data_IF_626643164912
#
_entry.id   IF_626643164912
#
_cell.length_a   1.000
_cell.length_b   1.000
_cell.length_c   1.000
_cell.angle_alpha   90.00
_cell.angle_beta   90.00
_cell.angle_gamma   90.00
#
_symmetry.space_group_name_H-M   'P 1'
#
loop_
_entity.id
_entity.type
_entity.pdbx_description
1 polymer ?
#
# COMPACT_ATOMS: atom_id res chain seq x y z
N UNK A 1 -54.95 11.65 23.01
CA UNK A 1 -54.52 11.04 24.32
C UNK A 1 -52.77 10.16 23.63
N UNK A 2 -53.56 9.41 23.65
CA UNK A 2 -52.75 7.78 22.70
C UNK A 2 -51.41 7.92 22.05
N UNK A 3 -51.69 8.63 20.90
CA UNK A 3 -50.86 9.60 20.04
C UNK A 3 -49.62 10.05 20.32
N UNK A 4 -49.96 10.43 21.34
CA UNK A 4 -49.14 11.74 22.57
C UNK A 4 -47.79 10.63 23.09
N UNK A 5 -48.55 10.23 23.69
CA UNK A 5 -47.87 8.85 24.67
C UNK A 5 -47.29 8.44 23.76
N UNK A 6 -47.25 7.30 22.67
CA UNK A 6 -46.29 6.89 21.45
C UNK A 6 -45.53 7.85 21.24
N UNK A 7 -45.77 8.68 20.76
CA UNK A 7 -44.71 9.59 20.61
C UNK A 7 -43.45 10.25 21.41
N UNK A 8 -43.81 10.29 22.29
CA UNK A 8 -43.46 10.49 23.73
C UNK A 8 -42.28 9.85 24.34
N UNK A 9 -43.26 8.25 24.28
CA UNK A 9 -41.96 7.21 24.74
C UNK A 9 -41.14 6.47 22.97
N UNK A 10 -41.08 6.89 22.17
CA UNK A 10 -40.55 6.64 20.71
C UNK A 10 -39.60 7.74 20.83
N UNK A 11 -39.76 8.75 21.54
CA UNK A 11 -38.34 9.97 21.65
C UNK A 11 -37.41 9.73 23.11
N UNK A 12 -38.22 9.10 23.70
CA UNK A 12 -37.18 8.62 24.91
C UNK A 12 -36.28 7.31 24.96
N UNK A 13 -36.70 6.54 23.86
CA UNK A 13 -35.72 5.80 23.50
C UNK A 13 -34.88 6.23 22.53
N UNK A 14 -35.11 7.30 21.51
CA UNK A 14 -34.16 7.59 20.78
C UNK A 14 -33.48 8.34 21.57
N UNK A 15 -33.78 8.98 22.65
CA UNK A 15 -32.92 9.98 23.64
C UNK A 15 -31.76 8.93 24.15
N UNK A 16 -32.16 8.13 24.55
CA UNK A 16 -32.06 6.79 25.30
C UNK A 16 -30.56 6.18 24.50
N UNK A 17 -30.74 5.76 23.47
CA UNK A 17 -30.39 4.61 22.03
C UNK A 17 -29.27 6.20 21.91
N UNK A 18 -29.46 7.39 22.17
CA UNK A 18 -28.49 8.42 21.69
C UNK A 18 -27.42 8.61 22.72
N UNK A 19 -27.49 8.78 23.83
CA UNK A 19 -26.66 8.67 25.04
C UNK A 19 -26.04 7.22 25.63
N UNK A 20 -26.79 6.32 24.98
CA UNK A 20 -25.75 4.86 24.50
C UNK A 20 -24.82 4.76 24.24
N UNK A 21 -25.19 5.55 22.67
CA UNK A 21 -24.05 5.55 21.74
C UNK A 21 -22.81 6.92 22.46
N UNK A 22 -23.16 7.87 22.55
CA UNK A 22 -22.21 8.66 23.27
C UNK A 22 -21.68 7.88 24.24
N UNK A 23 -22.02 7.42 25.22
CA UNK A 23 -21.14 6.40 26.21
C UNK A 23 -20.19 5.85 25.73
N UNK A 24 -20.46 4.81 24.71
CA UNK A 24 -19.50 4.20 23.68
C UNK A 24 -19.21 4.80 23.18
N UNK A 25 -19.04 5.26 22.58
CA UNK A 25 -18.80 6.50 21.54
C UNK A 25 -16.93 7.16 22.56
N UNK A 26 -17.65 7.92 23.76
CA UNK A 26 -17.05 8.09 24.96
C UNK A 26 -16.28 7.37 26.00
N UNK A 27 -16.40 5.82 25.33
CA UNK A 27 -15.02 4.79 26.31
C UNK A 27 -14.63 4.58 25.09
N UNK A 28 -14.70 4.53 23.95
CA UNK A 28 -13.80 3.97 22.44
C UNK A 28 -12.59 4.80 22.34
N UNK A 29 -13.37 6.63 22.69
CA UNK A 29 -12.38 7.47 22.72
C UNK A 29 -11.15 6.85 23.75
N UNK A 30 -11.57 6.46 24.59
CA UNK A 30 -10.15 6.12 25.54
C UNK A 30 -9.55 5.19 25.25
N UNK A 31 -10.84 3.85 25.28
CA UNK A 31 -10.06 2.53 24.55
C UNK A 31 -9.91 2.37 23.62
N UNK A 32 -9.39 3.34 22.52
CA UNK A 32 -8.44 3.48 21.41
C UNK A 32 -7.32 2.63 21.49
N UNK A 33 -6.64 2.70 23.15
CA UNK A 33 -5.76 1.38 23.46
C UNK A 33 -6.33 0.37 23.52
N UNK A 34 -6.71 -0.74 23.03
CA UNK A 34 -6.68 -1.91 23.07
C UNK A 34 -5.93 -2.75 24.04
N UNK A 35 -6.37 -2.86 25.24
CA UNK A 35 -5.29 -3.36 26.31
C UNK A 35 -4.06 -4.23 25.44
N UNK A 36 -2.78 -3.67 25.45
CA UNK A 36 -2.24 -4.92 24.96
C UNK A 36 -1.81 -5.76 25.96
N UNK A 37 -2.71 -6.18 27.31
CA UNK A 37 -2.65 -6.85 28.67
C UNK A 37 -3.62 -8.21 28.29
N UNK A 38 -4.20 -7.72 27.21
CA UNK A 38 -5.54 -8.60 26.84
C UNK A 38 -5.67 -9.72 26.07
N UNK A 39 -4.55 -9.57 25.10
CA UNK A 39 -4.51 -9.92 24.00
C UNK A 39 -4.19 -12.11 24.07
N UNK A 40 -5.07 -12.65 24.09
CA UNK A 40 -4.29 -14.39 23.94
C UNK A 40 -3.31 -14.48 22.83
N UNK A 41 -2.09 -14.82 23.05
CA UNK A 41 -0.49 -14.79 22.13
C UNK A 41 -0.93 -15.74 20.99
N UNK A 42 -2.07 -16.62 21.75
CA UNK A 42 -2.19 -18.05 20.43
C UNK A 42 -3.15 -18.47 20.12
N UNK A 43 -3.42 -18.03 18.56
CA UNK A 43 -4.85 -18.35 17.56
C UNK A 43 -5.36 -20.05 17.99
N UNK A 44 -4.20 -21.05 17.94
CA UNK A 44 -4.88 -22.18 18.73
C UNK A 44 -5.61 -22.21 19.94
N UNK A 45 -4.81 -21.04 21.02
CA UNK A 45 -5.82 -21.01 22.34
C UNK A 45 -7.23 -20.62 22.02
N UNK A 46 -7.43 -19.38 21.43
CA UNK A 46 -8.58 -19.01 21.32
C UNK A 46 -9.15 -19.72 20.39
N UNK A 47 -8.90 -20.54 19.14
CA UNK A 47 -10.00 -21.58 18.54
C UNK A 47 -10.50 -22.85 19.11
N UNK A 48 -9.69 -23.54 20.38
CA UNK A 48 -9.92 -24.12 21.34
C UNK A 48 -11.33 -23.68 22.50
N UNK A 49 -10.96 -22.30 23.07
CA UNK A 49 -12.18 -21.77 23.40
C UNK A 49 -12.95 -20.97 22.79
N UNK A 50 -13.01 -21.19 21.51
CA UNK A 50 -14.67 -20.80 20.44
C UNK A 50 -14.73 -21.92 20.15
N UNK A 51 -15.17 -22.89 21.49
CA UNK A 51 -15.91 -24.03 20.86
C UNK A 51 -16.51 -24.47 19.74
N UNK A 52 -15.59 -24.56 18.77
CA UNK A 52 -15.99 -24.36 17.41
C UNK A 52 -16.74 -23.44 16.38
N UNK A 53 -17.41 -22.32 16.83
CA UNK A 53 -17.34 -20.92 16.60
C UNK A 53 -16.25 -20.33 16.01
N UNK A 54 -15.36 -21.03 15.23
CA UNK A 54 -13.86 -20.22 15.01
C UNK A 54 -13.82 -19.75 13.60
N UNK A 55 -14.88 -19.51 13.13
CA UNK A 55 -15.45 -18.42 11.93
C UNK A 55 -16.06 -17.01 12.55
N UNK A 56 -17.20 -17.53 13.53
CA UNK A 56 -17.35 -16.18 14.14
C UNK A 56 -16.34 -15.27 14.95
N UNK A 57 -15.25 -16.09 16.06
CA UNK A 57 -14.25 -15.85 16.66
C UNK A 57 -13.45 -14.87 15.50
N UNK A 58 -12.80 -15.75 14.17
CA UNK A 58 -12.36 -14.46 13.31
C UNK A 58 -12.71 -13.34 12.91
N UNK A 59 -14.19 -13.60 12.48
CA UNK A 59 -14.85 -11.98 12.54
C UNK A 59 -14.38 -11.27 13.56
N UNK A 60 -14.56 -11.77 14.97
CA UNK A 60 -14.41 -10.70 15.78
C UNK A 60 -12.91 -9.87 15.99
N UNK A 61 -11.51 -11.36 15.66
CA UNK A 61 -10.48 -10.88 15.62
C UNK A 61 -10.49 -10.01 14.31
N UNK A 62 -11.34 -9.89 13.23
CA UNK A 62 -10.79 -9.08 11.56
C UNK A 62 -11.62 -7.39 12.02
N UNK A 63 -12.64 -7.77 13.31
CA UNK A 63 -13.07 -5.97 13.47
C UNK A 63 -11.79 -5.63 14.79
N UNK A 64 -11.11 -6.21 14.82
CA UNK A 64 -9.98 -6.11 15.74
C UNK A 64 -8.76 -5.45 15.16
N UNK A 65 -8.61 -6.04 13.69
CA UNK A 65 -8.04 -5.58 12.42
C UNK A 65 -8.21 -4.32 12.59
N UNK A 66 -9.33 -4.48 11.76
CA UNK A 66 -9.70 -2.82 11.34
C UNK A 66 -9.83 -2.20 11.97
N UNK A 67 -10.38 -1.98 13.40
CA UNK A 67 -10.68 -1.09 14.13
C UNK A 67 -8.98 -0.30 14.68
N UNK A 68 -8.13 -1.61 15.17
CA UNK A 68 -6.93 -1.30 15.42
C UNK A 68 -5.67 -0.30 14.85
N UNK A 69 -6.07 -1.07 13.30
CA UNK A 69 -5.44 0.06 12.38
C UNK A 69 -6.36 1.07 11.63
N UNK A 70 -7.10 1.43 12.04
CA UNK A 70 -8.15 2.75 11.61
C UNK A 70 -7.80 3.74 12.56
N UNK A 71 -7.85 2.91 14.46
CA UNK A 71 -7.88 4.20 15.13
C UNK A 71 -6.42 4.54 15.29
N UNK A 72 -5.17 3.92 14.43
CA UNK A 72 -4.15 4.14 14.52
C UNK A 72 -3.22 5.50 13.54
N UNK A 73 -4.21 5.12 12.59
CA UNK A 73 -4.38 5.85 11.39
C UNK A 73 -4.79 7.33 11.89
N UNK A 74 -5.91 7.55 12.33
CA UNK A 74 -6.53 8.42 12.85
C UNK A 74 -6.11 9.43 13.83
N UNK A 75 -5.29 8.92 14.71
CA UNK A 75 -4.52 9.37 15.47
C UNK A 75 -3.23 9.83 15.23
N UNK A 76 -2.75 9.46 14.14
CA UNK A 76 -1.22 9.39 12.99
C UNK A 76 0.03 8.80 13.63
N UNK A 77 -0.63 7.71 14.56
CA UNK A 77 0.74 6.60 15.25
C UNK A 77 0.92 5.85 14.08
N UNK A 78 2.28 5.77 13.67
CA UNK A 78 2.30 4.60 12.89
C UNK A 78 3.05 3.46 13.10
N UNK A 79 3.03 3.21 14.61
CA UNK A 79 3.37 1.50 15.36
C UNK A 79 2.43 0.89 15.34
N UNK A 80 2.85 0.28 14.26
CA UNK A 80 1.33 -0.99 14.91
C UNK A 80 2.23 -2.40 14.69
N UNK A 81 2.52 -2.72 16.28
CA UNK A 81 2.96 -3.37 16.87
C UNK A 81 2.08 -4.83 16.92
N UNK A 82 1.07 -4.85 17.17
CA UNK A 82 0.42 -5.63 17.14
C UNK A 82 -0.38 -6.24 16.59
N UNK A 83 -0.55 -5.41 14.91
CA UNK A 83 -0.96 -5.99 13.72
C UNK A 83 -0.55 -7.29 13.12
N UNK A 84 0.40 -7.37 13.16
CA UNK A 84 1.09 -9.00 12.87
C UNK A 84 0.05 -10.23 13.89
N UNK A 85 0.31 -10.17 15.06
CA UNK A 85 -0.24 -10.85 15.87
C UNK A 85 -1.77 -11.22 15.72
N UNK A 86 -2.59 -9.60 15.70
CA UNK A 86 -4.15 -9.88 15.27
C UNK A 86 -4.38 -10.20 14.12
N UNK A 87 -3.66 -10.25 13.02
CA UNK A 87 -3.79 -10.64 11.87
C UNK A 87 -3.59 -12.24 11.81
N UNK A 88 -2.47 -12.77 12.45
CA UNK A 88 -2.42 -14.54 12.22
C UNK A 88 -2.89 -14.71 13.31
N UNK A 89 -3.66 -14.41 14.36
CA UNK A 89 -5.00 -15.07 15.38
C UNK A 89 -5.97 -15.00 14.00
N UNK A 90 -6.32 -14.26 13.67
CA UNK A 90 -7.71 -14.12 12.72
C UNK A 90 -7.62 -15.36 11.32
N UNK A 91 -6.05 -15.50 10.94
CA UNK A 91 -6.76 -16.22 9.79
C UNK A 91 -5.67 -17.97 10.54
N UNK A 92 -5.69 -18.15 11.81
CA UNK A 92 -5.17 -19.56 12.36
C UNK A 92 -6.79 -19.83 12.35
N UNK A 93 -7.70 -18.49 13.09
CA UNK A 93 -9.22 -19.08 13.37
C UNK A 93 -10.04 -19.30 12.01
N UNK A 94 -9.87 -18.71 10.88
CA UNK A 94 -10.33 -19.06 9.42
C UNK A 94 -8.77 -18.67 8.35
N UNK A 95 -8.57 -20.16 7.84
CA UNK A 95 -7.39 -20.01 7.26
C UNK A 95 -8.11 -19.63 5.94
N UNK A 96 -9.32 -19.40 5.30
CA UNK A 96 -10.09 -19.42 4.54
C UNK A 96 -10.58 -18.02 4.14
N UNK A 97 -10.42 -17.39 4.71
CA UNK A 97 -10.62 -15.65 5.05
C UNK A 97 -9.95 -14.40 4.27
N UNK A 98 -9.90 -14.63 2.91
CA UNK A 98 -8.87 -13.83 1.94
C UNK A 98 -9.07 -12.42 2.10
N UNK A 99 -9.90 -11.94 2.80
CA UNK A 99 -9.51 -10.43 3.20
C UNK A 99 -8.55 -10.04 4.61
N UNK A 100 -8.18 -10.88 4.53
CA UNK A 100 -6.94 -10.84 5.85
C UNK A 100 -5.60 -10.88 5.46
N UNK A 101 -5.30 -11.85 4.19
CA UNK A 101 -4.55 -12.08 3.70
C UNK A 101 -4.14 -10.61 2.44
N UNK A 102 -5.07 -10.02 1.79
CA UNK A 102 -5.25 -9.31 0.95
C UNK A 102 -5.09 -8.01 2.09
N UNK A 103 -5.53 -7.70 3.29
CA UNK A 103 -5.34 -6.85 3.96
C UNK A 103 -3.49 -6.53 4.32
N UNK A 104 -3.19 -8.00 4.92
CA UNK A 104 -1.71 -7.65 5.28
C UNK A 104 -1.10 -7.30 4.25
N UNK A 105 -1.16 -8.53 2.81
CA UNK A 105 -0.42 -7.48 1.81
C UNK A 105 -0.32 -6.36 1.48
N UNK A 106 -1.03 -5.73 1.73
CA UNK A 106 -0.79 -3.93 1.21
C UNK A 106 -0.25 -3.34 2.89
N UNK A 107 -1.33 -3.09 3.79
CA UNK A 107 -1.06 -2.61 4.77
C UNK A 107 -0.06 -2.93 6.10
N UNK A 108 0.37 -4.59 6.10
CA UNK A 108 1.12 -4.77 6.96
C UNK A 108 2.87 -4.62 6.18
N UNK A 109 2.71 -4.79 4.70
CA UNK A 109 4.23 -4.97 4.34
C UNK A 109 4.36 -3.14 4.07
N UNK A 110 3.45 -2.48 3.24
CA UNK A 110 3.82 -0.74 3.21
C UNK A 110 4.00 -0.20 4.13
N UNK A 111 5.48 0.77 4.17
CA UNK A 111 5.95 1.68 5.02
C UNK A 111 4.82 2.62 5.31
N UNK A 112 4.56 3.59 6.65
CA UNK A 112 4.19 4.76 7.22
C UNK A 112 4.44 5.62 6.30
N UNK A 113 3.55 6.12 5.73
CA UNK A 113 1.81 6.86 6.41
C UNK A 113 0.61 5.73 6.19
N UNK A 114 1.34 4.42 4.90
CA UNK A 114 0.03 3.68 4.29
C UNK A 114 0.10 2.35 5.29
N UNK A 115 1.07 1.83 5.80
CA UNK A 115 0.92 0.61 6.47
C UNK A 115 1.72 0.41 7.58
N UNK A 116 2.04 -0.06 7.95
CA UNK A 116 2.93 -0.73 9.01
C UNK A 116 4.92 -1.19 8.89
N UNK A 117 5.25 -1.55 7.73
CA UNK A 117 6.62 -1.55 7.32
C UNK A 117 7.21 -2.70 7.54
N UNK A 118 6.24 -3.62 7.73
CA UNK A 118 6.28 -5.05 8.05
C UNK A 118 6.73 -6.30 6.97
N UNK A 119 7.06 -5.74 5.83
CA UNK A 119 7.56 -6.80 4.40
C UNK A 119 7.59 -8.42 4.75
N UNK A 120 8.62 -8.56 5.71
CA UNK A 120 8.46 -10.28 6.13
C UNK A 120 7.90 -10.98 7.12
N UNK A 121 6.82 -9.76 7.95
CA UNK A 121 5.63 -10.38 8.83
C UNK A 121 4.34 -10.94 7.25
N UNK A 122 4.30 -10.01 6.59
CA UNK A 122 3.45 -9.86 5.35
C UNK A 122 3.64 -11.28 4.42
N UNK A 123 4.91 -11.43 4.24
CA UNK A 123 5.33 -12.67 3.33
C UNK A 123 5.05 -13.96 4.12
N UNK A 124 5.52 -13.92 5.84
CA UNK A 124 4.85 -15.08 6.11
C UNK A 124 3.65 -15.42 6.57
N UNK A 125 2.46 -14.03 6.68
CA UNK A 125 1.33 -14.68 6.66
C UNK A 125 0.73 -14.83 5.06
N UNK A 126 1.36 -14.00 4.07
CA UNK A 126 0.85 -14.89 2.64
C UNK A 126 1.07 -16.16 2.47
N UNK A 127 3.01 -16.88 3.00
CA UNK A 127 2.90 -18.21 2.91
C UNK A 127 2.03 -19.05 3.34
N UNK A 128 0.97 -18.74 4.35
CA UNK A 128 0.09 -19.09 5.05
C UNK A 128 -1.29 -19.49 4.31
N UNK A 129 -1.40 -18.55 3.58
CA UNK A 129 -2.40 -17.80 2.69
C UNK A 129 -2.33 -18.96 1.26
N UNK A 130 -1.22 -18.98 1.20
CA UNK A 130 -1.36 -20.02 -0.29
C UNK A 130 -1.40 -21.31 0.42
N UNK A 131 -0.94 -21.96 1.82
CA UNK A 131 -0.99 -23.20 1.82
C UNK A 131 -2.27 -23.22 2.24
N UNK A 132 -3.39 -22.37 2.90
CA UNK A 132 -4.54 -22.84 3.18
C UNK A 132 -5.18 -22.55 1.87
N UNK A 133 -5.10 -22.10 0.96
CA UNK A 133 -6.17 -21.25 -0.51
C UNK A 133 -5.10 -21.47 -1.43
N UNK A 134 -4.88 -22.97 -1.87
CA UNK A 134 -3.78 -23.14 -2.83
C UNK A 134 -4.23 -23.21 -4.44
N UNK A 135 -5.46 -22.50 -4.55
CA UNK A 135 -5.97 -22.17 -5.81
C UNK A 135 -6.18 -20.85 -6.54
N UNK A 136 -5.50 -19.99 -5.14
CA UNK A 136 -5.93 -18.19 -4.87
C UNK A 136 -4.43 -18.06 -5.39
N UNK A 137 -4.33 -17.75 -7.19
CA UNK A 137 -3.12 -17.33 -7.46
C UNK A 137 -2.59 -15.67 -7.55
N UNK A 138 -3.68 -14.72 -6.64
CA UNK A 138 -3.39 -13.38 -6.27
C UNK A 138 -2.93 -13.72 -4.64
N UNK A 139 -2.72 -14.51 -3.66
CA UNK A 139 -1.64 -14.32 -3.49
C UNK A 139 -0.29 -14.66 -3.82
N UNK A 140 0.26 -15.08 -4.79
CA UNK A 140 1.39 -15.46 -5.43
C UNK A 140 1.83 -13.82 -5.75
N UNK A 141 0.64 -13.59 -6.21
CA UNK A 141 0.51 -11.90 -6.42
C UNK A 141 1.38 -11.01 -5.77
N UNK A 142 0.83 -10.54 -4.52
CA UNK A 142 1.19 -9.87 -3.64
C UNK A 142 2.22 -10.31 -3.42
N UNK A 143 2.59 -11.58 -3.06
CA UNK A 143 4.02 -12.06 -2.46
C UNK A 143 5.06 -11.66 -3.02
N UNK A 144 4.57 -11.54 -4.54
CA UNK A 144 5.84 -11.15 -5.67
C UNK A 144 6.03 -9.43 -5.49
N UNK A 145 4.85 -8.82 -5.42
CA UNK A 145 4.90 -7.45 -5.32
C UNK A 145 5.51 -6.94 -4.04
N UNK A 146 5.84 -7.80 -3.00
CA UNK A 146 6.05 -7.27 -1.99
C UNK A 146 7.60 -7.80 -1.87
N UNK A 147 7.78 -8.92 -2.16
CA UNK A 147 9.65 -9.14 -2.54
C UNK A 147 10.37 -8.10 -3.74
N UNK A 148 9.22 -7.68 -4.58
CA UNK A 148 9.76 -6.94 -5.96
C UNK A 148 10.21 -5.56 -5.22
N UNK A 149 9.00 -4.80 -4.21
CA UNK A 149 9.01 -3.50 -3.90
C UNK A 149 9.52 -3.09 -2.74
N UNK A 150 9.02 -3.79 -1.58
CA UNK A 150 9.29 -3.56 -0.31
C UNK A 150 10.74 -3.93 -0.40
N UNK A 151 11.18 -5.42 -0.66
CA UNK A 151 12.06 -6.27 0.11
C UNK A 151 13.51 -6.19 -1.35
N UNK A 152 13.00 -5.61 -2.22
CA UNK A 152 14.18 -5.45 -3.44
C UNK A 152 14.46 -6.87 -4.03
N UNK A 153 14.15 -7.92 -3.17
CA UNK A 153 14.65 -9.52 -3.35
C UNK A 153 13.54 -10.22 -4.87
N UNK A 154 14.78 -9.14 -6.14
CA UNK A 154 14.02 -9.85 -7.34
C UNK A 154 14.08 -11.05 -7.45
N UNK A 155 15.11 -11.87 -7.13
CA UNK A 155 15.16 -13.53 -7.19
C UNK A 155 13.56 -14.23 -6.68
N UNK A 156 13.42 -13.86 -5.62
CA UNK A 156 11.86 -14.36 -5.07
C UNK A 156 10.76 -14.02 -6.02
N UNK A 157 10.79 -12.87 -5.90
CA UNK A 157 9.91 -11.69 -6.70
C UNK A 157 9.61 -12.79 -7.99
N UNK A 158 10.46 -12.85 -8.74
CA UNK A 158 9.94 -13.84 -9.73
C UNK A 158 9.89 -15.35 -10.00
N UNK A 159 10.33 -15.80 -8.77
CA UNK A 159 9.98 -17.02 -8.42
C UNK A 159 8.30 -17.01 -8.02
N UNK A 160 7.93 -16.13 -7.33
CA UNK A 160 6.58 -15.96 -6.71
C UNK A 160 5.51 -15.87 -7.90
N UNK A 161 5.99 -14.77 -9.03
CA UNK A 161 5.80 -14.56 -9.84
C UNK A 161 5.38 -15.88 -10.81
N UNK A 162 6.51 -16.85 -10.92
CA UNK A 162 6.47 -18.10 -12.06
C UNK A 162 5.49 -18.86 -11.08
N UNK A 163 5.97 -19.56 -9.54
CA UNK A 163 4.52 -20.09 -9.12
C UNK A 163 3.40 -20.05 -9.00
N UNK A 164 2.96 -18.78 -9.18
CA UNK A 164 1.65 -17.99 -9.50
C UNK A 164 0.97 -18.39 -10.81
N UNK A 165 1.68 -18.00 -11.74
CA UNK A 165 1.88 -18.31 -13.04
C UNK A 165 1.47 -19.64 -13.72
N UNK A 166 1.58 -20.96 -12.86
CA UNK A 166 0.96 -22.24 -12.46
C UNK A 166 -0.38 -22.47 -12.19
N UNK A 167 -1.00 -21.46 -11.84
CA UNK A 167 -2.25 -21.92 -11.78
C UNK A 167 -3.52 -21.42 -12.90
N UNK A 168 -4.26 -22.09 -12.99
CA UNK A 168 -5.27 -22.26 -13.96
C UNK A 168 -6.09 -21.25 -14.21
N UNK A 169 -5.96 -20.28 -13.14
CA UNK A 169 -6.85 -19.02 -13.01
C UNK A 169 -5.78 -17.86 -13.49
N UNK A 170 -4.72 -18.07 -13.45
CA UNK A 170 -3.68 -16.68 -13.24
C UNK A 170 -3.76 -16.20 -14.55
N UNK A 171 -3.36 -14.85 -14.15
CA UNK A 171 -2.93 -13.86 -15.74
C UNK A 171 -1.74 -14.19 -16.20
N UNK A 172 -2.03 -13.91 -17.69
CA UNK A 172 -1.11 -14.59 -18.30
C UNK A 172 0.70 -13.86 -18.60
N UNK A 173 -0.05 -12.20 -17.90
CA UNK A 173 1.02 -11.47 -17.58
C UNK A 173 1.95 -12.01 -16.77
N UNK A 174 1.71 -12.65 -15.36
CA UNK A 174 2.72 -13.21 -14.25
C UNK A 174 3.77 -13.93 -15.08
N UNK A 175 3.75 -15.25 -16.20
CA UNK A 175 4.74 -15.45 -16.30
C UNK A 175 5.90 -14.75 -16.71
N UNK A 176 5.30 -13.51 -18.04
CA UNK A 176 5.78 -12.52 -18.87
C UNK A 176 6.57 -11.70 -17.06
N UNK A 177 6.07 -11.69 -16.24
CA UNK A 177 6.96 -10.78 -15.06
C UNK A 177 7.65 -11.49 -14.40
N UNK A 178 7.61 -12.69 -14.27
CA UNK A 178 8.79 -13.76 -14.03
C UNK A 178 10.16 -13.64 -14.48
N UNK A 179 9.77 -13.71 -15.80
CA UNK A 179 10.88 -13.57 -17.04
C UNK A 179 11.53 -12.05 -16.68
N UNK A 180 10.82 -11.88 -16.92
CA UNK A 180 10.94 -9.80 -16.76
C UNK A 180 11.94 -9.23 -15.89
N UNK A 181 11.49 -10.09 -14.43
CA UNK A 181 12.14 -9.49 -12.91
C UNK A 181 13.19 -10.00 -13.29
N UNK A 182 13.72 -11.51 -13.87
CA UNK A 182 15.20 -12.17 -13.62
C UNK A 182 15.98 -11.06 -14.06
N UNK A 183 15.75 -10.67 -15.50
CA UNK A 183 16.30 -9.99 -16.34
C UNK A 183 16.41 -8.48 -16.23
N UNK A 184 16.12 -7.85 -15.49
CA UNK A 184 15.80 -6.39 -15.24
C UNK A 184 15.02 -6.21 -13.72
N UNK A 185 14.95 -6.61 -12.44
CA UNK A 185 14.88 -6.77 -11.42
C UNK A 185 15.09 -5.20 -11.17
N UNK A 186 14.27 -4.47 -10.26
CA UNK A 186 14.04 -3.25 -10.06
C UNK A 186 14.13 -1.84 -11.38
N UNK A 187 13.75 -2.50 -12.85
CA UNK A 187 13.00 -2.05 -13.67
C UNK A 187 12.07 -1.24 -13.58
N UNK A 188 11.89 0.42 -14.44
CA UNK A 188 10.92 1.70 -14.19
C UNK A 188 9.40 0.74 -14.89
N UNK A 189 9.37 0.24 -15.79
CA UNK A 189 8.57 -0.21 -16.38
C UNK A 189 8.22 -1.44 -16.01
N UNK A 190 8.47 -2.34 -15.68
CA UNK A 190 8.28 -3.41 -14.84
C UNK A 190 7.72 -2.90 -13.07
N UNK A 191 8.42 -1.83 -12.56
CA UNK A 191 7.46 -0.96 -11.78
C UNK A 191 6.21 -0.58 -11.87
N UNK A 192 6.05 0.16 -12.97
CA UNK A 192 4.90 0.99 -13.07
C UNK A 192 4.24 -0.02 -14.15
N UNK A 193 4.34 -1.40 -14.84
CA UNK A 193 3.07 -2.54 -14.95
C UNK A 193 2.65 -2.94 -13.57
N UNK A 194 3.75 -3.10 -12.52
CA UNK A 194 3.08 -3.37 -11.15
C UNK A 194 1.79 -2.69 -10.67
N UNK A 195 2.69 -1.21 -10.48
CA UNK A 195 1.28 -0.24 -9.80
C UNK A 195 0.54 0.21 -10.52
N UNK A 196 0.51 -0.01 -11.87
CA UNK A 196 -0.98 0.40 -12.82
C UNK A 196 -1.67 -0.77 -12.71
N UNK A 197 -1.41 -2.39 -12.38
CA UNK A 197 -2.35 -3.41 -11.98
C UNK A 197 -2.90 -2.84 -10.98
N UNK A 198 -2.41 -2.75 -9.79
CA UNK A 198 -3.06 -2.49 -8.36
C UNK A 198 -3.53 -1.24 -8.79
N UNK A 199 -3.59 -0.06 -8.91
CA UNK A 199 -4.22 1.26 -9.30
C UNK A 199 -5.34 0.84 -9.90
N UNK A 200 -5.65 -0.14 -11.32
CA UNK A 200 -6.48 -0.42 -11.79
C UNK A 200 -7.67 -1.39 -11.00
N UNK A 201 -6.98 -2.26 -10.31
CA UNK A 201 -7.80 -3.88 -10.01
C UNK A 201 -7.75 -3.47 -8.54
N UNK A 202 -7.42 -2.67 -7.42
CA UNK A 202 -7.88 -2.18 -6.18
C UNK A 202 -9.12 -1.49 -5.98
N UNK A 203 -10.01 -2.17 -4.78
CA UNK A 203 -11.21 -1.21 -4.58
C UNK A 203 -11.00 -0.29 -3.44
N UNK A 204 -9.71 -0.48 -2.74
CA UNK A 204 -9.72 0.84 -1.74
C UNK A 204 -9.00 1.72 -1.59
N UNK A 205 -9.91 2.62 -1.33
CA UNK A 205 -8.97 3.94 -1.87
C UNK A 205 -7.69 4.53 -1.42
N UNK A 206 -7.08 4.12 -0.35
CA UNK A 206 -5.69 4.50 -0.11
C UNK A 206 -4.93 3.66 -0.36
N UNK A 207 -5.23 2.69 -1.17
CA UNK A 207 -4.32 1.74 -1.51
C UNK A 207 -4.10 1.88 -3.09
N UNK A 208 -5.31 3.10 -4.01
CA UNK A 208 -5.29 3.57 -5.20
C UNK A 208 -4.63 4.80 -5.03
N UNK A 209 -4.48 5.55 -4.09
CA UNK A 209 -3.80 6.95 -3.61
C UNK A 209 -2.07 6.46 -3.42
N UNK A 210 -2.03 5.59 -2.71
CA UNK A 210 -0.65 4.65 -2.95
C UNK A 210 0.40 4.62 -3.84
N UNK A 211 -0.72 3.72 -4.94
CA UNK A 211 -0.63 3.55 -6.19
C UNK A 211 0.03 4.48 -7.12
N UNK A 212 -0.99 5.42 -7.35
CA UNK A 212 -0.92 6.54 -7.67
C UNK A 212 0.17 7.47 -7.62
N UNK A 213 0.70 7.70 -6.49
CA UNK A 213 2.35 8.13 -6.05
C UNK A 213 2.93 7.83 -6.88
N UNK A 214 3.63 6.72 -6.41
CA UNK A 214 4.32 5.59 -7.08
C UNK A 214 3.95 5.93 -8.85
N UNK A 215 3.15 5.80 -9.60
CA UNK A 215 3.03 6.06 -10.81
C UNK A 215 3.06 7.30 -10.88
N UNK A 216 3.17 8.61 -10.09
CA UNK A 216 3.43 9.98 -10.43
C UNK A 216 5.08 9.99 -10.51
N UNK A 217 5.79 9.18 -9.13
CA UNK A 217 6.72 9.42 -8.79
C UNK A 217 7.50 8.70 -9.96
N UNK A 218 7.47 7.55 -10.78
CA UNK A 218 7.84 6.91 -11.97
C UNK A 218 8.03 7.89 -13.00
N UNK A 219 7.21 8.35 -13.45
CA UNK A 219 6.97 9.53 -14.47
C UNK A 219 7.36 10.98 -14.15
N UNK A 220 7.71 11.07 -13.02
CA UNK A 220 8.55 12.75 -12.59
C UNK A 220 10.38 11.88 -13.00
N UNK A 221 10.58 10.70 -12.76
CA UNK A 221 12.08 10.01 -13.16
C UNK A 221 12.11 10.09 -15.07
N UNK A 222 10.89 9.61 -15.25
CA UNK A 222 11.43 9.81 -16.89
C UNK A 222 11.44 11.28 -17.60
N UNK A 223 10.48 12.25 -17.24
CA UNK A 223 10.59 13.40 -17.17
C UNK A 223 11.93 14.26 -17.12
N UNK A 224 12.61 13.49 -15.68
CA UNK A 224 13.83 14.30 -15.50
C UNK A 224 14.99 13.70 -16.57
N UNK A 225 14.64 11.97 -16.68
CA UNK A 225 15.97 11.96 -18.08
C UNK A 225 15.77 12.87 -19.50
N UNK A 226 13.89 12.71 -20.02
CA UNK A 226 14.27 13.34 -21.04
C UNK A 226 14.66 14.95 -20.71
N UNK A 227 14.28 15.93 -19.62
CA UNK A 227 15.28 17.07 -19.25
C UNK A 227 16.35 17.53 -19.27
N UNK A 228 17.58 16.29 -19.21
CA UNK A 228 18.43 15.92 -18.89
C UNK A 228 19.48 15.54 -20.30
N UNK A 229 18.44 14.57 -20.62
CA UNK A 229 18.74 14.55 -22.47
C UNK A 229 18.80 15.98 -23.52
N UNK A 230 17.77 16.85 -23.26
CA UNK A 230 17.10 18.19 -23.89
C UNK A 230 18.81 19.04 -23.01
N UNK A 231 19.00 18.79 -21.77
CA UNK A 231 20.26 19.92 -21.62
C UNK A 231 21.57 19.55 -21.68
N UNK A 232 21.83 18.17 -22.25
CA UNK A 232 22.83 17.62 -22.60
C UNK A 232 23.00 18.41 -24.55
N UNK A 233 22.10 18.26 -25.08
CA UNK A 233 21.94 18.79 -26.68
C UNK A 233 22.25 20.29 -26.51
N UNK A 234 21.77 20.88 -25.42
CA UNK A 234 21.87 22.40 -25.43
C UNK A 234 23.92 22.41 -24.87
N UNK A 235 24.12 21.75 -24.14
CA UNK A 235 25.65 21.43 -23.52
C UNK A 235 26.26 21.35 -24.87
N UNK A 236 25.81 20.35 -25.60
CA UNK A 236 26.97 19.77 -27.22
C UNK A 236 26.66 21.04 -27.89
N UNK A 237 26.09 21.61 -28.33
CA UNK A 237 26.06 22.86 -28.98
C UNK A 237 26.12 24.11 -28.71
N UNK A 238 26.22 24.38 -27.65
CA UNK A 238 26.82 25.94 -27.13
C UNK A 238 28.01 25.87 -26.22
N UNK A 239 28.51 24.79 -25.83
CA UNK A 239 29.53 24.44 -25.08
C UNK A 239 29.42 24.80 -23.54
N UNK A 240 28.35 25.32 -23.27
CA UNK A 240 28.29 25.43 -21.93
C UNK A 240 26.61 24.57 -21.12
N UNK A 241 26.49 24.74 -19.45
CA UNK A 241 24.71 24.04 -19.63
C UNK A 241 24.40 25.12 -19.61
N UNK A 242 22.98 25.07 -19.67
CA UNK A 242 21.74 26.21 -19.81
C UNK A 242 21.85 26.52 -18.27
N UNK A 243 21.25 27.85 -18.21
CA UNK A 243 21.27 28.38 -16.86
C UNK A 243 19.90 28.37 -16.52
N UNK A 244 18.91 27.59 -16.96
CA UNK A 244 17.34 27.85 -17.12
C UNK A 244 16.19 27.26 -18.18
N UNK A 245 15.10 26.76 -18.07
CA UNK A 245 14.65 26.13 -19.04
C UNK A 245 14.22 26.91 -20.07
N UNK A 246 14.23 28.44 -19.84
CA UNK A 246 13.99 29.69 -21.07
C UNK A 246 14.82 29.38 -21.85
N UNK A 247 16.11 29.26 -21.49
CA UNK A 247 17.26 29.35 -22.39
C UNK A 247 16.95 27.90 -23.62
N UNK A 248 16.53 26.55 -22.84
CA UNK A 248 16.47 25.92 -23.75
C UNK A 248 14.93 25.63 -24.75
N UNK A 249 14.06 26.81 -24.11
CA UNK A 249 13.04 26.75 -25.03
C UNK A 249 12.98 28.38 -25.69
N UNK A 250 14.03 29.04 -25.53
CA UNK A 250 14.50 30.32 -26.87
C UNK A 250 15.46 29.25 -28.08
N UNK A 251 15.64 28.65 -27.38
CA UNK A 251 16.32 27.98 -28.38
C UNK A 251 15.66 26.40 -29.25
N UNK A 252 14.66 26.37 -28.87
CA UNK A 252 13.52 25.77 -29.63
C UNK A 252 13.25 23.89 -29.21
N UNK A 253 14.58 23.97 -28.27
CA UNK A 253 14.64 22.35 -27.85
C UNK A 253 13.68 21.90 -27.02
N UNK A 254 12.95 22.65 -26.33
CA UNK A 254 11.27 22.23 -25.40
C UNK A 254 10.62 23.06 -25.41
N UNK A 255 9.44 23.00 -24.93
CA UNK A 255 8.13 23.82 -24.87
C UNK A 255 8.03 23.85 -23.29
N UNK A 256 8.21 25.47 -23.01
CA UNK A 256 7.23 25.91 -21.98
C UNK A 256 8.78 24.99 -20.77
N UNK A 257 8.17 25.98 -19.49
CA UNK A 257 8.67 25.12 -18.36
C UNK A 257 8.54 23.81 -18.16
N UNK A 258 9.00 22.88 -17.89
CA UNK A 258 8.51 21.75 -17.60
C UNK A 258 7.98 21.34 -15.70
N UNK A 259 6.92 20.85 -15.76
CA UNK A 259 6.59 20.69 -14.40
C UNK A 259 6.17 18.95 -14.26
N UNK A 260 6.49 18.63 -12.69
CA UNK A 260 5.95 17.52 -11.87
C UNK A 260 4.67 16.83 -12.29
N UNK A 261 4.40 15.91 -12.53
CA UNK A 261 2.86 15.31 -12.32
C UNK A 261 1.95 16.21 -11.12
N UNK A 262 2.64 16.36 -10.09
CA UNK A 262 2.26 17.15 -8.91
C UNK A 262 1.75 18.37 -9.22
N UNK A 263 2.52 19.23 -9.83
CA UNK A 263 2.25 20.39 -11.13
C UNK A 263 3.29 21.54 -10.70
N UNK A 264 4.43 20.66 -10.05
CA UNK A 264 5.40 21.67 -9.42
C UNK A 264 6.89 22.05 -10.72
N UNK A 265 6.97 23.11 -10.81
CA UNK A 265 8.34 22.86 -11.84
C UNK A 265 9.67 22.61 -11.64
N UNK A 266 10.21 21.49 -12.21
CA UNK A 266 11.51 20.96 -11.57
C UNK A 266 12.85 22.22 -11.76
N UNK A 267 13.36 21.37 -10.68
CA UNK A 267 14.70 22.74 -10.77
C UNK A 267 15.88 22.23 -11.42
N UNK A 268 16.61 23.25 -12.34
CA UNK A 268 17.90 22.58 -13.50
C UNK A 268 18.75 23.38 -12.50
N UNK A 269 19.73 22.56 -12.13
CA UNK A 269 21.17 22.89 -11.46
C UNK A 269 21.85 23.78 -12.62
N UNK A 270 23.26 24.29 -12.01
CA UNK A 270 24.18 24.99 -12.61
C UNK A 270 25.11 24.16 -13.42
N UNK A 271 25.04 22.96 -13.16
CA UNK A 271 25.71 21.72 -13.62
C UNK A 271 24.58 20.80 -14.63
N UNK A 272 23.90 21.64 -14.83
CA UNK A 272 22.54 20.73 -15.96
C UNK A 272 22.21 19.22 -15.10
N UNK A 273 22.49 19.18 -14.24
CA UNK A 273 21.69 17.97 -12.97
C UNK A 273 20.04 18.96 -13.45
N UNK A 274 18.69 18.05 -13.26
CA UNK A 274 18.09 17.95 -13.26
C UNK A 274 17.27 17.12 -11.61
N UNK A 275 16.67 18.03 -10.73
CA UNK A 275 16.03 17.70 -9.44
C UNK A 275 14.45 17.83 -9.73
N UNK A 276 13.92 17.30 -8.48
CA UNK A 276 12.23 17.45 -7.83
C UNK A 276 12.47 18.87 -7.05
N UNK A 277 11.39 19.55 -7.41
CA UNK A 277 11.15 20.36 -6.55
C UNK A 277 11.05 20.28 -4.93
N UNK A 278 11.60 21.03 -4.19
CA UNK A 278 11.33 20.58 -2.90
C UNK A 278 10.24 20.37 -1.96
N UNK A 279 9.09 21.32 -2.92
CA UNK A 279 7.84 21.34 -2.10
C UNK A 279 7.06 19.93 -3.05
N UNK A 280 7.94 19.24 -3.91
CA UNK A 280 7.03 18.00 -4.52
C UNK A 280 7.13 17.06 -3.16
N UNK A 281 5.95 16.16 -3.26
CA UNK A 281 5.71 15.36 -1.90
C UNK A 281 6.67 13.78 -2.35
N UNK A 282 6.95 13.70 -3.81
CA UNK A 282 7.48 12.65 -4.55
C UNK A 282 8.80 12.22 -3.58
N UNK A 283 8.83 11.07 -3.61
CA UNK A 283 10.03 10.93 -3.10
C UNK A 283 10.38 9.42 -3.86
N UNK A 284 10.86 9.30 -5.07
CA UNK A 284 11.82 8.38 -5.48
C UNK A 284 12.62 7.17 -4.35
N UNK A 285 12.25 6.04 -4.00
CA UNK A 285 12.96 5.22 -3.71
C UNK A 285 14.26 4.93 -5.02
N UNK A 286 15.96 5.18 -4.26
CA UNK A 286 16.72 5.35 -5.13
C UNK A 286 16.80 4.47 -6.23
N UNK A 287 17.30 5.00 -7.37
CA UNK A 287 16.88 4.11 -8.50
C UNK A 287 18.19 2.98 -8.67
N UNK A 288 18.27 1.94 -9.17
CA UNK A 288 18.58 0.78 -8.74
C UNK A 288 19.90 1.19 -10.09
N UNK A 289 19.65 1.88 -11.34
CA UNK A 289 20.06 1.73 -11.82
C UNK A 289 21.16 3.24 -11.74
N UNK A 290 21.43 3.91 -10.66
CA UNK A 290 22.02 5.12 -10.42
C UNK A 290 23.50 4.70 -9.94
N UNK A 291 23.96 3.63 -10.31
CA UNK A 291 25.54 3.38 -10.20
C UNK A 291 25.79 3.03 -11.85
#
# INVERSE_FOLDING_TARGET
MFTVCVLAFAASLLVASARVQMAIDREESKASEVPEALLIPSGNVVRKLSMGHDGLMADIYWTRVVQYFGGRLRDRHYEFRLLPQLLNITVTLDPQLMIAYNFGAFFLATPPPYGAGMPKESVALLRRGIEANPDEWRLWHYMGFIYYWELQDYQNAAKAYEEGSKHSKARTWMKVMAAAIRQKGGDREISRFLWSDIYQTTEDETIRENAQKHLETLKALDDIDEIRRVANLFHDQTGRWPQSFEEMSAQGLMQGIPQDPQGFPYVLKSDGEVILNPESTMRPKQDPLSR
#
